data_IF_401347147059
#
_entry.id   IF_401347147059
#
_cell.length_a   1.000
_cell.length_b   1.000
_cell.length_c   1.000
_cell.angle_alpha   90.00
_cell.angle_beta   90.00
_cell.angle_gamma   90.00
#
_symmetry.space_group_name_H-M   'P 1'
#
loop_
_entity.id
_entity.type
_entity.pdbx_description
1 polymer ?
#
# COMPACT_ATOMS: atom_id res chain seq x y z
N UNK A 1 3.26 -14.73 -4.86
CA UNK A 1 4.64 -14.78 -3.83
C UNK A 1 5.16 -15.84 -3.49
N UNK A 2 4.52 -17.36 -3.73
CA UNK A 2 5.74 -18.54 -4.18
C UNK A 2 5.95 -18.81 -5.10
N UNK A 3 5.29 -19.11 -6.15
CA UNK A 3 6.22 -18.52 -7.44
C UNK A 3 6.85 -17.44 -8.08
N UNK A 4 7.54 -16.58 -7.44
CA UNK A 4 8.00 -15.77 -7.81
C UNK A 4 9.15 -15.95 -8.90
N UNK A 5 9.39 -17.14 -8.64
CA UNK A 5 10.65 -17.41 -9.73
C UNK A 5 10.25 -17.66 -10.94
N UNK A 6 8.67 -17.53 -11.31
CA UNK A 6 8.56 -17.80 -13.10
C UNK A 6 8.91 -16.35 -13.54
N UNK A 7 8.74 -15.42 -12.32
CA UNK A 7 8.79 -13.85 -13.12
C UNK A 7 9.76 -13.53 -13.58
N UNK A 8 11.33 -14.57 -13.37
CA UNK A 8 12.54 -13.99 -13.58
C UNK A 8 13.32 -15.00 -14.70
N UNK A 9 14.09 -14.23 -15.19
CA UNK A 9 14.84 -14.93 -16.76
C UNK A 9 15.88 -15.09 -15.98
N UNK A 10 16.46 -15.02 -15.37
CA UNK A 10 18.12 -15.33 -15.06
C UNK A 10 17.93 -16.91 -14.41
N UNK A 11 18.38 -17.81 -14.56
CA UNK A 11 18.16 -19.55 -14.30
C UNK A 11 18.76 -19.44 -12.71
N UNK A 12 20.19 -18.72 -12.45
CA UNK A 12 21.02 -18.79 -11.27
C UNK A 12 19.46 -17.83 -10.02
N UNK A 13 19.42 -16.75 -10.76
CA UNK A 13 18.35 -15.98 -9.77
C UNK A 13 16.79 -16.82 -9.52
N UNK A 14 16.80 -17.41 -10.28
CA UNK A 14 15.34 -18.32 -10.25
C UNK A 14 15.47 -19.23 -9.16
N UNK A 15 16.54 -20.22 -9.42
CA UNK A 15 17.12 -21.14 -8.59
C UNK A 15 17.66 -20.52 -7.32
N UNK A 16 17.88 -19.25 -7.09
CA UNK A 16 17.58 -18.93 -5.49
C UNK A 16 16.25 -18.50 -5.07
N UNK A 17 15.92 -17.72 -5.71
CA UNK A 17 13.98 -17.67 -5.22
C UNK A 17 13.31 -18.79 -5.26
N UNK A 18 13.56 -20.38 -5.99
CA UNK A 18 13.10 -21.26 -5.61
C UNK A 18 13.32 -21.68 -4.28
N UNK A 19 14.46 -22.05 -3.86
CA UNK A 19 15.58 -22.57 -3.16
C UNK A 19 15.17 -21.65 -1.56
N UNK A 20 14.49 -20.30 -1.89
CA UNK A 20 14.19 -19.52 -0.46
C UNK A 20 12.78 -19.14 -0.80
N UNK A 21 11.47 -20.40 -1.42
CA UNK A 21 10.63 -20.80 -1.66
C UNK A 21 9.62 -19.08 -2.14
N UNK A 22 10.60 -18.56 -3.15
CA UNK A 22 9.63 -17.67 -3.36
C UNK A 22 9.63 -16.14 -2.87
N UNK A 23 9.20 -15.10 -2.67
CA UNK A 23 8.90 -13.77 -1.97
C UNK A 23 8.55 -13.94 -0.25
N UNK A 24 9.38 -13.55 0.07
CA UNK A 24 8.72 -13.01 1.79
C UNK A 24 8.79 -14.92 2.40
N UNK A 25 8.93 -14.83 3.81
CA UNK A 25 8.78 -15.85 4.48
C UNK A 25 6.79 -16.42 4.81
N UNK A 26 6.77 -17.43 4.91
CA UNK A 26 5.08 -18.03 4.96
C UNK A 26 4.21 -17.02 6.08
N UNK A 27 5.38 -16.52 7.77
CA UNK A 27 4.64 -15.73 8.13
C UNK A 27 4.44 -14.26 8.30
N UNK A 28 4.95 -13.90 7.07
CA UNK A 28 5.28 -12.37 7.08
C UNK A 28 4.68 -12.30 5.58
N UNK A 29 4.33 -13.24 4.95
CA UNK A 29 2.97 -13.25 3.68
C UNK A 29 1.85 -12.55 3.57
N UNK A 30 1.12 -13.33 4.95
CA UNK A 30 -0.15 -12.07 5.10
C UNK A 30 -0.22 -11.04 5.64
N UNK A 31 0.96 -10.40 6.53
CA UNK A 31 0.85 -9.36 6.95
C UNK A 31 1.26 -7.94 5.66
N UNK A 32 2.34 -8.86 4.53
CA UNK A 32 2.31 -7.86 3.73
C UNK A 32 1.18 -7.58 2.85
N UNK A 33 0.48 -8.91 2.01
CA UNK A 33 -0.99 -8.55 1.67
C UNK A 33 -1.89 -7.95 2.09
N UNK A 34 -2.08 -8.09 4.03
CA UNK A 34 -2.84 -6.93 4.44
C UNK A 34 -2.68 -5.69 4.52
N UNK A 35 -1.37 -5.50 4.47
CA UNK A 35 -0.37 -4.19 3.87
C UNK A 35 -0.99 -3.58 2.91
N UNK A 36 -0.82 -4.39 1.55
CA UNK A 36 -1.59 -3.87 0.56
C UNK A 36 -2.53 -3.36 0.35
N UNK A 37 -3.57 -4.27 0.93
CA UNK A 37 -4.93 -3.70 0.92
C UNK A 37 -5.23 -2.59 1.43
N UNK A 38 -4.59 -2.41 2.59
CA UNK A 38 -4.57 -1.26 3.92
C UNK A 38 -4.50 0.05 3.11
N UNK A 39 -3.22 -0.05 2.10
CA UNK A 39 -2.73 0.89 1.42
C UNK A 39 -3.26 1.20 0.40
N UNK A 40 -4.63 0.55 -0.52
CA UNK A 40 -5.41 0.59 -1.52
C UNK A 40 -4.61 -0.17 -2.36
N UNK A 41 -3.10 -0.59 -2.51
CA UNK A 41 -2.08 -1.02 -3.88
C UNK A 41 -3.16 -2.61 -4.13
N UNK A 42 -4.32 -3.48 -3.31
CA UNK A 42 -5.01 -4.35 -3.67
C UNK A 42 -6.60 -3.90 -3.26
N UNK A 43 -7.03 -4.63 -4.58
CA UNK A 43 -8.51 -4.62 -3.77
C UNK A 43 -9.00 -5.70 -4.35
N UNK A 44 -10.48 -6.39 -3.38
CA UNK A 44 -10.93 -8.02 -3.94
C UNK A 44 -12.11 -7.15 -4.34
N UNK A 45 -12.57 -7.78 -5.60
CA UNK A 45 -14.04 -8.55 -6.64
C UNK A 45 -14.13 -9.50 -6.79
N UNK A 46 -15.60 -9.97 -5.62
CA UNK A 46 -15.83 -11.50 -6.02
C UNK A 46 -14.64 -12.08 -5.22
N UNK A 47 -14.36 -13.31 -5.67
CA UNK A 47 -12.97 -14.18 -5.30
C UNK A 47 -11.71 -13.98 -5.51
N UNK A 48 -11.50 -12.77 -6.58
CA UNK A 48 -10.47 -12.47 -6.97
C UNK A 48 -9.71 -11.21 -6.07
N UNK A 49 -8.56 -11.21 -6.13
CA UNK A 49 -7.37 -10.15 -6.10
C UNK A 49 -7.24 -9.25 -7.22
N UNK A 50 -7.25 -8.31 -7.32
CA UNK A 50 -6.85 -7.19 -8.25
C UNK A 50 -5.58 -5.82 -8.01
N UNK A 51 -4.78 -5.16 -8.58
CA UNK A 51 -4.36 -4.61 -8.11
C UNK A 51 -5.51 -3.39 -8.99
N UNK A 52 -4.86 -2.37 -7.83
CA UNK A 52 -5.56 -0.54 -8.29
C UNK A 52 -5.53 0.08 -9.32
N UNK A 53 -5.16 1.13 -10.02
CA UNK A 53 -4.92 1.82 -10.90
C UNK A 53 -3.65 2.56 -10.52
N UNK A 54 -3.48 3.12 -9.10
CA UNK A 54 -2.71 3.66 -8.30
C UNK A 54 -1.67 2.61 -8.14
N UNK A 55 -1.74 1.58 -7.82
CA UNK A 55 -0.83 0.62 -7.42
C UNK A 55 0.16 0.35 -8.84
N UNK A 56 -0.57 0.08 -10.04
CA UNK A 56 0.13 0.06 -11.44
C UNK A 56 0.89 1.18 -12.15
N UNK A 57 0.30 2.46 -11.50
CA UNK A 57 1.01 3.80 -11.76
C UNK A 57 2.01 3.80 -11.17
N UNK A 58 2.02 2.95 -9.74
CA UNK A 58 3.13 3.40 -9.12
C UNK A 58 4.58 2.39 -9.43
N UNK A 59 3.72 1.51 -9.42
CA UNK A 59 5.19 -0.06 -10.12
C UNK A 59 5.32 0.80 -11.33
N UNK A 60 4.95 0.98 -12.56
CA UNK A 60 5.05 1.90 -14.08
C UNK A 60 6.22 3.13 -13.39
N UNK A 61 5.91 3.71 -12.31
CA UNK A 61 6.60 5.08 -12.27
C UNK A 61 8.47 4.47 -11.53
N UNK A 62 8.28 3.64 -11.32
CA UNK A 62 9.93 3.02 -10.22
C UNK A 62 10.84 1.90 -11.14
N UNK A 63 12.47 2.44 -10.65
CA UNK A 63 12.80 1.98 -11.68
C UNK A 63 12.77 -0.04 -11.79
N UNK A 64 12.51 -0.24 -13.12
CA UNK A 64 12.95 -2.13 -12.78
C UNK A 64 13.14 -2.85 -11.83
N UNK A 65 14.76 -2.24 -11.69
CA UNK A 65 15.49 -2.62 -10.45
C UNK A 65 14.69 -2.81 -9.24
N UNK A 66 14.02 -2.01 -9.30
CA UNK A 66 12.92 -2.21 -7.73
C UNK A 66 11.86 -2.74 -7.82
N UNK A 67 11.11 -3.30 -9.14
CA UNK A 67 10.20 -3.80 -9.16
C UNK A 67 10.39 -5.84 -9.29
N UNK A 68 11.63 -5.57 -10.21
CA UNK A 68 11.91 -7.38 -10.46
C UNK A 68 12.24 -8.29 -9.28
N UNK A 69 11.36 -9.27 -9.17
CA UNK A 69 11.61 -9.98 -8.44
C UNK A 69 13.41 -10.52 -7.91
N UNK A 70 14.10 -10.62 -9.16
CA UNK A 70 15.09 -10.72 -9.07
C UNK A 70 16.06 -10.22 -7.99
N UNK A 71 15.64 -9.08 -7.88
CA UNK A 71 16.43 -8.12 -7.09
C UNK A 71 16.17 -8.23 -5.66
N UNK A 72 15.48 -9.13 -5.21
CA UNK A 72 15.46 -9.82 -3.91
C UNK A 72 16.34 -11.01 -3.96
N UNK A 73 16.27 -11.82 -4.63
CA UNK A 73 17.23 -13.04 -5.51
C UNK A 73 18.36 -12.81 -5.19
N UNK A 74 18.98 -11.49 -5.70
CA UNK A 74 20.57 -11.22 -5.41
C UNK A 74 20.67 -10.52 -3.76
N UNK A 75 19.70 -10.17 -3.57
CA UNK A 75 20.04 -9.69 -1.91
C UNK A 75 19.89 -11.02 -0.78
N UNK A 76 19.11 -11.92 -1.46
CA UNK A 76 18.84 -13.69 -0.60
C UNK A 76 20.55 -13.88 -1.26
N UNK A 77 21.45 -14.10 -2.19
CA UNK A 77 22.30 -14.67 -2.71
C UNK A 77 23.31 -14.06 -1.51
N UNK A 78 23.21 -12.54 -1.47
CA UNK A 78 24.38 -12.12 -0.59
C UNK A 78 24.62 -12.24 0.50
N UNK A 79 23.36 -12.38 1.11
CA UNK A 79 22.99 -13.15 2.54
C UNK A 79 23.50 -13.90 2.98
N UNK A 80 22.88 -14.79 2.12
CA UNK A 80 23.94 -16.54 1.84
C UNK A 80 25.47 -16.45 1.84
N UNK A 81 26.02 -15.89 0.87
CA UNK A 81 27.36 -15.34 0.79
C UNK A 81 28.12 -15.18 2.00
N UNK A 82 27.22 -14.52 2.70
CA UNK A 82 27.63 -13.51 3.89
C UNK A 82 27.98 -14.53 5.02
N UNK A 83 26.97 -15.42 4.98
CA UNK A 83 26.69 -16.58 6.28
C UNK A 83 27.97 -17.92 5.46
N UNK A 84 28.32 -17.78 4.47
CA UNK A 84 29.37 -19.13 4.46
C UNK A 84 30.79 -18.04 4.01
N UNK A 85 30.44 -16.97 4.85
CA UNK A 85 32.02 -16.03 4.85
C UNK A 85 32.94 -15.78 3.15
N UNK A 86 32.22 -16.00 2.56
CA UNK A 86 32.52 -15.25 1.02
C UNK A 86 32.28 -13.73 0.92
N UNK A 87 31.39 -13.39 1.42
CA UNK A 87 31.41 -12.00 1.71
C UNK A 87 31.02 -11.13 3.16
N UNK A 88 31.45 -10.06 3.26
CA UNK A 88 31.62 -9.56 4.49
C UNK A 88 30.17 -8.19 5.01
N UNK A 89 29.66 -8.45 5.75
CA UNK A 89 28.41 -7.68 5.93
C UNK A 89 29.21 -6.17 5.73
N UNK A 90 30.08 -5.69 5.71
CA UNK A 90 30.32 -4.36 5.75
C UNK A 90 30.25 -4.31 4.28
N UNK A 91 30.73 -4.57 3.47
CA UNK A 91 30.86 -4.63 1.98
C UNK A 91 29.59 -4.78 1.16
N UNK A 92 28.70 -5.53 1.71
CA UNK A 92 27.20 -5.43 1.64
C UNK A 92 26.43 -4.06 2.08
N UNK A 93 26.25 -3.72 3.51
CA UNK A 93 26.05 -2.75 3.82
C UNK A 93 26.63 -1.28 2.81
N UNK A 94 27.63 -1.30 3.17
CA UNK A 94 28.26 -0.10 1.37
C UNK A 94 27.54 -0.51 0.19
N UNK A 95 27.18 -1.61 -0.50
CA UNK A 95 26.92 -1.81 -1.70
C UNK A 95 25.64 -1.13 -1.08
N UNK A 96 24.73 -1.57 -0.36
CA UNK A 96 23.29 -1.02 -0.26
C UNK A 96 23.16 0.34 0.33
N UNK A 97 23.68 0.65 1.22
CA UNK A 97 23.80 2.42 1.26
C UNK A 97 24.24 3.13 0.17
N UNK A 98 25.37 2.57 -1.20
CA UNK A 98 25.32 3.47 -2.56
C UNK A 98 24.17 3.48 -3.03
N UNK A 99 23.78 1.87 -3.54
CA UNK A 99 22.48 1.71 -3.82
C UNK A 99 20.95 2.75 -3.45
N UNK A 100 20.83 3.19 -2.13
CA UNK A 100 19.83 3.58 -1.74
C UNK A 100 20.27 5.21 -2.02
N UNK A 101 21.47 5.47 -1.77
CA UNK A 101 21.27 6.82 -2.42
C UNK A 101 21.39 7.75 -3.57
N UNK A 102 21.60 6.13 -4.44
CA UNK A 102 21.32 5.99 -6.16
C UNK A 102 19.67 6.44 -6.57
N UNK A 103 19.06 5.75 -5.72
CA UNK A 103 17.42 5.52 -5.38
C UNK A 103 16.77 6.81 -5.25
N UNK A 104 17.41 7.35 -4.45
CA UNK A 104 16.82 8.53 -3.56
C UNK A 104 17.50 9.53 -4.55
N UNK A 105 18.48 9.68 -4.76
CA UNK A 105 18.74 11.22 -5.81
C UNK A 105 18.17 11.02 -7.06
N UNK A 106 17.66 9.89 -7.92
CA UNK A 106 17.16 9.58 -8.83
C UNK A 106 15.76 9.75 -8.82
N UNK A 107 14.97 9.23 -7.31
CA UNK A 107 13.18 9.73 -7.06
C UNK A 107 13.45 11.12 -7.17
N UNK A 108 14.18 11.82 -7.04
CA UNK A 108 14.01 13.60 -6.42
C UNK A 108 14.16 14.34 -7.73
N UNK A 109 15.09 13.94 -9.01
CA UNK A 109 14.86 14.14 -10.35
C UNK A 109 13.33 13.63 -11.06
N UNK A 110 13.26 12.83 -10.48
CA UNK A 110 12.43 12.21 -11.62
C UNK A 110 10.71 12.87 -10.40
N UNK A 111 9.69 13.76 -11.66
CA UNK A 111 8.54 13.91 -11.08
C UNK A 111 7.77 12.78 -11.33
N UNK A 112 7.62 11.84 -10.67
CA UNK A 112 6.65 10.70 -10.90
C UNK A 112 4.84 11.33 -10.65
N UNK A 113 3.85 11.39 -11.52
CA UNK A 113 2.87 11.27 -11.39
C UNK A 113 2.30 10.30 -11.32
N UNK A 114 1.52 10.03 -9.79
CA UNK A 114 0.63 8.89 -9.47
C UNK A 114 -0.66 9.39 -9.35
N UNK A 115 -1.40 8.81 -9.82
CA UNK A 115 -3.30 9.08 -9.45
C UNK A 115 -3.61 8.79 -8.23
N UNK A 116 -3.79 9.90 -7.19
CA UNK A 116 -3.93 9.83 -6.08
C UNK A 116 -5.44 8.84 -6.56
N UNK A 117 -5.43 8.52 -5.36
CA UNK A 117 -7.33 7.88 -5.32
C UNK A 117 -7.95 9.07 -4.98
N UNK A 118 -9.10 9.35 -6.07
CA UNK A 118 -10.43 10.24 -5.64
C UNK A 118 -10.68 10.26 -4.42
N UNK A 119 -10.36 10.90 -2.94
CA UNK A 119 -10.71 10.90 -2.38
C UNK A 119 -11.80 12.63 -1.87
N UNK A 120 -13.14 12.44 -1.57
CA UNK A 120 -13.75 13.58 -1.33
C UNK A 120 -12.87 14.81 -1.28
N UNK A 121 -12.74 15.99 -1.50
CA UNK A 121 -11.81 16.90 -0.81
C UNK A 121 -12.65 17.42 0.43
N UNK A 122 -11.51 17.96 1.90
CA UNK A 122 -12.25 18.02 2.89
C UNK A 122 -13.06 19.65 2.91
N UNK A 123 -14.22 19.35 3.58
CA UNK A 123 -15.36 20.54 3.55
C UNK A 123 -14.87 21.33 4.11
N UNK A 124 -13.44 22.21 4.92
CA UNK A 124 -13.17 23.07 5.32
C UNK A 124 -12.09 23.75 4.67
N UNK A 125 -10.94 22.71 4.71
CA UNK A 125 -9.65 23.43 3.64
C UNK A 125 -9.29 22.86 2.27
N UNK A 126 -10.38 22.42 1.92
CA UNK A 126 -10.66 21.51 0.44
C UNK A 126 -9.18 20.61 0.26
N UNK A 127 -8.60 20.12 1.09
CA UNK A 127 -7.16 19.33 1.15
C UNK A 127 -7.85 17.52 1.08
N UNK A 128 -6.93 16.94 0.95
CA UNK A 128 -7.22 15.58 0.94
C UNK A 128 -7.70 15.22 1.89
N UNK A 129 -8.36 14.21 1.89
CA UNK A 129 -9.24 13.28 2.95
C UNK A 129 -8.68 12.15 3.29
N UNK A 130 -8.94 10.78 4.47
CA UNK A 130 -8.76 9.88 4.47
C UNK A 130 -10.00 9.22 5.36
N UNK A 131 -9.99 8.16 4.47
CA UNK A 131 -10.95 7.22 5.34
C UNK A 131 -10.42 6.41 6.64
N UNK A 132 -11.38 6.38 7.63
CA UNK A 132 -11.28 6.34 8.75
C UNK A 132 -12.14 5.50 9.19
N UNK A 133 -12.35 4.58 10.36
CA UNK A 133 -13.20 4.33 10.98
C UNK A 133 -13.57 5.06 11.95
N UNK A 134 -15.28 5.32 12.64
CA UNK A 134 -15.82 5.86 13.77
C UNK A 134 -16.35 4.71 14.18
N UNK A 135 -16.97 4.91 15.53
CA UNK A 135 -17.94 4.60 16.33
C UNK A 135 -19.28 4.71 15.41
N UNK A 136 -20.00 5.59 14.72
CA UNK A 136 -20.77 5.27 13.83
C UNK A 136 -21.03 4.82 12.43
N UNK A 137 -19.80 4.29 12.17
CA UNK A 137 -19.06 3.82 10.54
C UNK A 137 -17.95 4.42 10.18
N UNK A 138 -17.94 3.99 8.95
CA UNK A 138 -16.79 4.94 7.94
C UNK A 138 -16.96 6.04 7.94
N UNK A 139 -15.94 6.92 7.94
CA UNK A 139 -16.02 8.37 7.43
C UNK A 139 -14.79 8.74 6.81
N UNK A 140 -14.61 10.15 6.11
CA UNK A 140 -13.50 10.60 5.38
C UNK A 140 -13.14 11.88 6.49
N UNK A 141 -12.45 11.64 7.41
CA UNK A 141 -11.56 12.50 8.01
C UNK A 141 -10.31 13.16 7.53
N UNK A 142 -9.67 14.80 7.49
CA UNK A 142 -8.94 15.64 6.93
C UNK A 142 -7.70 15.12 7.20
N UNK A 143 -6.56 14.93 6.53
CA UNK A 143 -5.00 14.70 6.85
C UNK A 143 -4.65 15.45 7.47
N UNK A 144 -5.10 16.81 7.37
CA UNK A 144 -4.43 17.88 8.48
C UNK A 144 -4.59 17.87 9.36
N UNK A 145 -5.74 16.97 10.52
CA UNK A 145 -5.96 16.66 12.21
C UNK A 145 -4.70 16.52 12.56
N UNK A 146 -4.49 17.48 13.84
CA UNK A 146 -6.06 17.83 14.80
C UNK A 146 -6.00 19.60 13.87
N UNK A 147 -5.28 20.41 13.09
CA UNK A 147 -5.19 21.34 12.59
C UNK A 147 -6.59 21.76 11.70
N UNK A 148 -7.02 20.95 11.18
CA UNK A 148 -8.06 21.12 10.35
C UNK A 148 -9.44 19.35 10.92
N UNK A 149 -10.59 19.84 11.30
CA UNK A 149 -10.96 18.59 12.15
C UNK A 149 -11.99 18.54 10.90
N UNK A 150 -12.12 18.89 9.39
CA UNK A 150 -13.19 18.52 8.48
C UNK A 150 -13.24 16.70 8.24
N UNK A 151 -14.31 16.85 8.39
CA UNK A 151 -15.21 15.25 8.46
C UNK A 151 -16.41 15.02 7.47
N UNK A 152 -17.02 13.65 6.65
CA UNK A 152 -17.54 13.53 5.64
C UNK A 152 -18.02 12.37 6.13
N UNK A 153 -19.17 12.10 6.45
CA UNK A 153 -19.86 10.71 6.97
C UNK A 153 -19.74 9.72 6.09
N UNK A 154 -19.77 8.73 5.60
CA UNK A 154 -19.98 7.87 4.53
C UNK A 154 -21.13 7.05 4.97
N UNK A 155 -21.59 7.22 5.82
CA UNK A 155 -23.17 6.46 6.52
C UNK A 155 -24.30 7.41 5.45
N UNK A 156 -24.82 6.13 5.23
CA UNK A 156 -26.72 6.19 4.52
C UNK A 156 -27.39 6.92 5.91
N UNK A 157 -27.69 8.24 5.74
CA UNK A 157 -28.52 8.95 6.67
C UNK A 157 -29.96 7.90 7.20
N UNK A 158 -30.07 7.55 8.23
CA UNK A 158 -31.25 6.84 8.54
C UNK A 158 -32.25 7.83 8.76
N UNK A 159 -33.01 8.08 7.68
CA UNK A 159 -34.13 8.92 7.43
C UNK A 159 -34.68 8.80 9.14
N UNK A 160 -34.65 10.13 9.24
CA UNK A 160 -35.05 10.59 10.62
C UNK A 160 -36.64 10.19 10.85
N UNK A 161 -37.46 9.13 11.31
CA UNK A 161 -38.81 9.26 11.33
C UNK A 161 -39.57 10.45 12.03
N UNK A 162 -40.41 11.05 11.20
CA UNK A 162 -40.53 12.26 11.86
C UNK A 162 -42.52 11.71 12.20
N UNK A 163 -41.70 11.87 14.14
CA UNK A 163 -42.92 11.76 14.78
C UNK A 163 -44.18 12.64 14.25
N UNK A 164 -45.13 12.28 13.53
CA UNK A 164 -46.75 13.11 13.65
C UNK A 164 -47.03 12.74 14.88
N UNK A 165 -46.76 14.02 15.35
CA UNK A 165 -48.13 14.72 16.77
C UNK A 165 -49.12 15.10 16.38
N UNK A 166 -50.21 13.82 16.82
CA UNK A 166 -51.33 14.38 16.71
C UNK A 166 -52.20 14.78 17.63
N UNK A 167 -52.82 16.48 17.17
CA UNK A 167 -53.16 17.64 17.80
C UNK A 167 -54.51 16.60 17.72
N UNK A 168 -55.18 16.27 19.16
CA UNK A 168 -55.94 15.90 19.69
C UNK A 168 -57.13 17.78 19.63
N UNK A 169 -57.44 18.24 18.66
CA UNK A 169 -59.04 19.56 19.05
C UNK A 169 -60.01 18.70 19.74
N UNK A 170 -59.84 19.59 21.06
CA UNK A 170 -61.12 19.31 22.16
C UNK A 170 -61.79 20.49 21.60
N UNK A 171 -63.02 19.89 20.88
CA UNK A 171 -64.13 20.39 20.85
C UNK A 171 -65.02 20.77 22.15
N UNK A 172 -65.68 22.00 22.36
CA UNK A 172 -66.72 22.26 23.14
C UNK A 172 -67.86 22.34 22.60
#
# INVERSE_FOLDING_TARGET
MKNAASFVSDPKLKKVLRDNAGLGTEATRAAVLETLFKRHYLEKKGKHIHSTQMARELIAALPETLTSPGMTALWEQALDDISQGKMSLAVFMQKQLQWTRHLVEKGRQDSVKITAPVTPPCPLCKGPTRKRKGKNGDFWGCIRYPECEGIISTGKKKAAKRKKTSVKAKTE
#
